data_IF_237673746453
#
_entry.id   IF_237673746453
#
_cell.length_a   1.000
_cell.length_b   1.000
_cell.length_c   1.000
_cell.angle_alpha   90.00
_cell.angle_beta   90.00
_cell.angle_gamma   90.00
#
_symmetry.space_group_name_H-M   'P 1'
#
loop_
_entity.id
_entity.type
_entity.pdbx_description
1 polymer ?
#
# COMPACT_ATOMS: atom_id res chain seq x y z
N UNK A 1 8.46 1.55 21.55
CA UNK A 1 7.49 1.99 21.09
C UNK A 1 7.70 2.83 19.55
N UNK A 2 8.79 2.94 19.01
CA UNK A 2 8.88 3.23 17.35
C UNK A 2 8.92 1.49 17.02
N UNK A 3 9.97 0.50 17.61
CA UNK A 3 9.69 -0.79 17.07
C UNK A 3 8.45 -1.37 16.95
N UNK A 4 7.52 -0.95 18.14
CA UNK A 4 6.07 -2.30 17.98
C UNK A 4 5.62 -1.64 16.54
N UNK A 5 5.55 -0.01 16.17
CA UNK A 5 4.86 0.58 15.32
C UNK A 5 5.61 -0.27 14.10
N UNK A 6 6.81 -0.24 14.25
CA UNK A 6 6.72 -0.37 12.39
C UNK A 6 7.23 -2.32 13.15
N UNK A 7 7.31 -3.16 13.49
CA UNK A 7 7.11 -4.48 13.43
C UNK A 7 5.63 -4.48 13.15
N UNK A 8 4.36 -3.44 13.19
CA UNK A 8 2.98 -3.94 12.10
C UNK A 8 3.14 -3.60 11.18
N UNK A 9 3.92 -2.39 10.69
CA UNK A 9 4.26 -2.60 9.29
C UNK A 9 4.78 -3.42 8.83
N UNK A 10 5.63 -4.48 8.99
CA UNK A 10 6.44 -5.80 8.40
C UNK A 10 5.25 -6.44 8.04
N UNK A 11 4.61 -6.68 9.06
CA UNK A 11 3.19 -7.85 8.63
C UNK A 11 2.08 -7.22 8.05
N UNK A 12 2.05 -5.93 8.32
CA UNK A 12 1.32 -5.20 6.83
C UNK A 12 1.83 -5.59 5.27
N UNK A 13 2.90 -5.36 5.32
CA UNK A 13 3.88 -5.69 4.01
C UNK A 13 3.47 -7.50 3.84
N UNK A 14 3.26 -8.15 4.56
CA UNK A 14 2.95 -9.50 3.97
C UNK A 14 1.80 -9.80 4.33
N UNK A 15 0.72 -8.76 4.67
CA UNK A 15 -1.13 -8.66 4.31
C UNK A 15 -1.24 -8.60 2.99
N UNK A 16 -0.81 -6.86 2.57
CA UNK A 16 -0.53 -6.83 1.41
C UNK A 16 -0.28 -7.72 0.11
N UNK A 17 0.59 -8.65 0.13
CA UNK A 17 0.69 -9.45 -0.69
C UNK A 17 0.15 -10.84 -0.77
N UNK A 18 0.30 -11.35 0.72
CA UNK A 18 0.24 -12.87 1.04
C UNK A 18 -0.95 -13.86 0.13
N UNK A 19 -1.93 -12.69 -0.19
CA UNK A 19 -2.88 -14.22 -0.75
C UNK A 19 -2.91 -13.84 -2.25
N UNK A 20 -2.23 -12.93 -2.84
CA UNK A 20 -1.79 -12.63 -3.79
C UNK A 20 -0.55 -13.80 -4.24
N UNK A 21 0.61 -13.87 -3.43
CA UNK A 21 1.54 -15.02 -3.55
C UNK A 21 0.63 -16.44 -2.77
N UNK A 22 0.28 -16.58 -2.55
CA UNK A 22 -0.16 -17.81 -2.05
C UNK A 22 -2.09 -18.09 -2.99
N UNK A 23 -2.74 -17.60 -3.73
CA UNK A 23 -3.66 -17.51 -4.86
C UNK A 23 -3.47 -18.97 -5.07
N UNK A 24 -2.73 -19.84 -5.75
CA UNK A 24 -2.92 -21.15 -6.17
C UNK A 24 -3.31 -22.18 -4.73
N UNK A 25 -2.60 -22.01 -4.03
CA UNK A 25 -2.49 -22.98 -2.87
C UNK A 25 -4.05 -22.30 -2.13
N UNK A 26 -4.24 -21.19 -1.94
CA UNK A 26 -5.73 -20.92 -1.29
C UNK A 26 -6.94 -21.45 -2.27
N UNK A 27 -6.20 -21.35 -4.08
CA UNK A 27 -7.58 -21.77 -4.52
C UNK A 27 -7.79 -23.20 -4.81
N UNK A 28 -7.07 -23.96 -4.23
CA UNK A 28 -6.93 -25.52 -4.27
C UNK A 28 -7.80 -25.94 -2.95
N UNK A 29 -7.38 -25.00 -1.88
CA UNK A 29 -7.93 -24.92 -0.37
C UNK A 29 -9.32 -24.86 -0.31
N UNK A 30 -10.23 -23.94 -1.51
CA UNK A 30 -11.43 -23.39 -1.13
C UNK A 30 -11.93 -24.24 -2.18
N UNK A 31 -11.42 -25.00 -2.86
CA UNK A 31 -12.23 -25.34 -4.20
C UNK A 31 -13.00 -24.59 -5.34
N UNK A 32 -12.05 -23.32 -5.18
CA UNK A 32 -12.45 -21.68 -6.04
C UNK A 32 -11.40 -21.73 -7.12
N UNK A 33 -12.44 -20.69 -8.29
CA UNK A 33 -11.90 -20.14 -9.25
C UNK A 33 -10.89 -19.17 -8.64
N UNK A 34 -9.60 -19.07 -9.59
CA UNK A 34 -8.60 -17.91 -9.77
C UNK A 34 -9.07 -16.80 -9.21
N UNK A 35 -10.84 -16.63 -9.97
CA UNK A 35 -11.03 -15.53 -9.98
C UNK A 35 -11.70 -14.98 -8.95
N UNK A 36 -12.25 -16.45 -8.13
CA UNK A 36 -13.29 -16.36 -7.07
C UNK A 36 -12.17 -15.84 -5.32
N UNK A 37 -10.65 -16.75 -5.45
CA UNK A 37 -10.09 -16.42 -4.71
C UNK A 37 -9.18 -15.31 -4.96
N UNK A 38 -9.14 -14.61 -5.94
CA UNK A 38 -8.53 -13.13 -6.24
C UNK A 38 -9.30 -11.85 -5.90
N UNK A 39 -10.83 -12.29 -5.81
CA UNK A 39 -11.88 -11.06 -5.32
C UNK A 39 -11.67 -11.18 -3.92
N UNK A 40 -11.22 -12.20 -3.16
CA UNK A 40 -10.96 -12.21 -1.61
C UNK A 40 -10.67 -11.62 -1.13
N UNK A 41 -9.32 -10.58 -2.11
CA UNK A 41 -8.16 -9.31 -1.61
C UNK A 41 -9.07 -8.38 -1.40
N UNK A 42 -10.17 -8.16 -2.61
CA UNK A 42 -11.20 -6.72 -2.08
C UNK A 42 -11.95 -6.34 -0.88
N UNK A 43 -11.50 -7.60 -0.24
CA UNK A 43 -12.21 -7.66 1.68
C UNK A 43 -11.62 -6.80 2.05
N UNK A 44 -10.17 -6.84 1.83
CA UNK A 44 -9.21 -5.62 2.63
C UNK A 44 -9.48 -4.19 2.46
N UNK A 45 -10.10 -4.10 0.91
CA UNK A 45 -10.78 -2.62 0.78
C UNK A 45 -11.93 -2.34 0.94
N UNK A 46 -13.10 -3.54 1.57
CA UNK A 46 -14.27 -3.22 2.38
C UNK A 46 -13.82 -3.07 3.86
N UNK A 47 -12.72 -3.96 4.49
CA UNK A 47 -12.46 -3.44 5.93
C UNK A 47 -12.21 -1.59 5.99
N UNK A 48 -10.93 -1.32 4.76
CA UNK A 48 -10.97 0.32 5.07
C UNK A 48 -11.68 1.30 4.30
N UNK A 49 -12.61 1.38 4.17
CA UNK A 49 -14.19 1.68 3.39
C UNK A 49 -14.85 1.97 4.83
N UNK A 50 -14.78 0.62 5.37
CA UNK A 50 -15.77 0.65 6.54
C UNK A 50 -15.00 1.36 7.79
N UNK A 51 -13.83 1.40 8.20
CA UNK A 51 -12.87 1.84 9.07
C UNK A 51 -12.14 3.46 9.15
N UNK A 52 -11.77 3.65 7.78
CA UNK A 52 -11.58 5.63 7.33
C UNK A 52 -12.40 6.01 8.03
N UNK A 53 -13.81 6.16 7.62
CA UNK A 53 -14.61 7.37 8.24
C UNK A 53 -14.73 7.38 9.47
N UNK A 54 -14.84 5.91 10.11
CA UNK A 54 -15.07 5.72 11.54
C UNK A 54 -14.06 5.97 12.27
N UNK A 55 -12.55 5.82 12.16
CA UNK A 55 -11.47 5.98 12.69
C UNK A 55 -11.01 7.14 12.66
N UNK A 56 -11.29 8.07 11.83
CA UNK A 56 -10.48 9.17 11.22
C UNK A 56 -10.98 10.00 12.56
N UNK A 57 -12.38 9.94 12.77
CA UNK A 57 -13.09 10.55 14.22
C UNK A 57 -12.67 10.48 15.55
N UNK A 58 -12.61 8.52 15.49
CA UNK A 58 -12.55 8.21 16.81
C UNK A 58 -11.41 7.87 17.16
N UNK A 59 -10.20 8.09 16.26
CA UNK A 59 -9.09 7.87 16.90
C UNK A 59 -8.14 9.28 17.63
N UNK A 60 -8.99 10.50 17.68
CA UNK A 60 -8.45 11.84 18.23
C UNK A 60 -8.97 11.64 19.96
N UNK A 61 -10.05 10.38 20.24
CA UNK A 61 -10.59 10.41 21.36
C UNK A 61 -10.15 8.82 21.94
N UNK A 62 -9.33 7.64 21.20
CA UNK A 62 -9.34 6.93 21.60
C UNK A 62 -7.53 6.85 22.54
N UNK A 63 -7.57 5.54 22.97
CA UNK A 63 -6.45 5.24 23.91
C UNK A 63 -5.23 4.86 22.93
N UNK A 64 -4.67 5.21 22.26
CA UNK A 64 -3.72 5.29 20.60
C UNK A 64 -3.16 3.44 21.10
N UNK A 65 -2.58 3.13 22.17
CA UNK A 65 -2.00 2.09 22.85
C UNK A 65 -3.16 0.74 22.38
N UNK A 66 -4.55 0.94 23.13
CA UNK A 66 -5.42 0.35 22.70
C UNK A 66 -5.64 -0.12 21.19
N UNK A 67 -6.25 0.93 20.79
CA UNK A 67 -6.31 1.35 19.25
C UNK A 67 -5.45 0.35 18.29
N UNK A 68 -3.77 0.14 18.47
CA UNK A 68 -2.78 0.07 17.86
C UNK A 68 -2.81 -1.77 18.23
N UNK A 69 -3.04 -2.05 19.57
CA UNK A 69 -3.39 -3.65 19.82
C UNK A 69 -4.47 -4.17 19.45
N UNK A 70 -5.70 -3.36 18.94
CA UNK A 70 -7.14 -4.19 18.50
C UNK A 70 -6.42 -4.06 16.81
N UNK A 71 -6.07 -2.66 16.56
CA UNK A 71 -5.28 -3.53 15.03
C UNK A 71 -4.32 -4.69 14.94
N UNK A 72 -3.39 -4.88 15.77
CA UNK A 72 -2.62 -6.18 15.55
C UNK A 72 -3.35 -7.50 15.92
N UNK A 73 -4.38 -7.48 16.77
CA UNK A 73 -5.14 -8.42 16.78
C UNK A 73 -5.74 -9.25 15.97
N UNK A 74 -6.88 -7.86 15.05
CA UNK A 74 -7.31 -7.80 13.85
C UNK A 74 -6.92 -8.78 12.88
N UNK A 75 -5.28 -8.12 12.46
CA UNK A 75 -3.86 -9.09 11.63
C UNK A 75 -3.73 -10.25 12.32
N UNK A 76 -3.83 -10.60 13.74
CA UNK A 76 -3.51 -11.97 14.21
C UNK A 76 -4.38 -12.98 14.09
N UNK A 77 -6.31 -12.59 13.94
CA UNK A 77 -6.87 -13.18 13.63
C UNK A 77 -6.87 -13.56 12.18
N UNK A 78 -6.86 -12.49 11.53
CA UNK A 78 -6.53 -12.88 9.68
C UNK A 78 -5.77 -13.83 9.48
N UNK A 79 -4.05 -13.67 10.10
CA UNK A 79 -2.93 -14.58 9.63
C UNK A 79 -3.29 -16.17 10.32
N UNK A 80 -3.97 -16.15 11.54
CA UNK A 80 -4.20 -17.46 12.10
C UNK A 80 -4.56 -18.51 11.44
N UNK A 81 -5.88 -17.46 11.04
CA UNK A 81 -7.40 -18.32 10.69
C UNK A 81 -7.74 -18.62 9.19
N UNK A 82 -7.37 -17.22 8.48
CA UNK A 82 -7.31 -17.78 7.08
C UNK A 82 -7.00 -18.72 6.30
N UNK A 83 -5.40 -18.82 6.58
CA UNK A 83 -5.25 -20.23 6.24
C UNK A 83 -5.89 -21.75 6.69
N UNK A 84 -6.77 -21.69 7.42
CA UNK A 84 -7.28 -22.54 8.07
C UNK A 84 -9.28 -22.62 7.62
N UNK A 85 -8.86 -21.72 6.62
CA UNK A 85 -10.79 -21.16 6.04
C UNK A 85 -10.48 -22.75 5.25
N UNK A 86 -11.96 -23.29 4.65
CA UNK A 86 -12.34 -24.19 3.50
C UNK A 86 -13.37 -23.31 2.56
N UNK A 87 -13.91 -22.21 2.76
CA UNK A 87 -14.59 -21.40 2.01
C UNK A 87 -14.20 -20.36 1.54
N UNK A 88 -14.56 -19.87 0.32
CA UNK A 88 -14.38 -18.25 -0.28
C UNK A 88 -15.13 -17.43 0.83
N UNK A 89 -16.28 -17.69 1.43
CA UNK A 89 -17.17 -16.44 2.22
C UNK A 89 -16.64 -16.28 3.48
N UNK A 90 -16.25 -17.23 4.09
CA UNK A 90 -15.23 -17.50 5.68
C UNK A 90 -13.90 -16.41 5.01
N UNK A 91 -13.70 -16.62 4.15
CA UNK A 91 -11.93 -16.44 4.16
C UNK A 91 -12.25 -14.65 3.39
N UNK A 92 -13.19 -14.19 2.61
CA UNK A 92 -13.88 -12.65 3.04
C UNK A 92 -14.08 -12.14 4.31
N UNK A 93 -14.70 -13.04 5.22
CA UNK A 93 -15.01 -12.65 6.54
C UNK A 93 -13.38 -12.38 6.98
N UNK A 94 -13.15 -12.99 7.00
CA UNK A 94 -11.24 -13.02 7.95
C UNK A 94 -10.58 -11.54 7.27
N UNK A 95 -10.48 -11.86 5.91
CA UNK A 95 -9.57 -10.75 5.10
C UNK A 95 -10.39 -9.45 5.29
N UNK A 96 -11.62 -9.00 5.56
CA UNK A 96 -11.80 -7.86 6.16
C UNK A 96 -11.42 -7.29 7.08
N UNK A 97 -10.71 -8.25 8.47
CA UNK A 97 -10.27 -8.26 9.76
C UNK A 97 -9.19 -7.44 9.52
N UNK A 98 -8.33 -7.54 8.32
CA UNK A 98 -7.03 -7.40 7.95
C UNK A 98 -7.36 -5.36 7.57
N UNK A 99 -8.40 -5.85 6.48
CA UNK A 99 -8.41 -4.00 6.28
C UNK A 99 -8.92 -3.40 7.38
N UNK A 100 -9.87 -3.77 8.50
CA UNK A 100 -10.01 -2.96 9.70
C UNK A 100 -8.75 -2.76 10.52
N UNK A 101 -7.88 -3.97 10.47
CA UNK A 101 -6.68 -3.81 11.31
C UNK A 101 -5.44 -2.48 10.21
N UNK A 102 -5.54 -2.92 9.07
CA UNK A 102 -4.94 -1.94 8.30
C UNK A 102 -4.92 -0.12 8.78
N UNK A 103 -6.59 -0.01 8.56
CA UNK A 103 -7.09 1.31 8.93
C UNK A 103 -7.14 1.90 10.31
N UNK A 104 -6.87 0.48 11.53
CA UNK A 104 -6.97 1.27 13.14
C UNK A 104 -5.57 1.58 12.73
N UNK A 105 -4.35 0.46 12.02
CA UNK A 105 -2.71 1.17 12.86
C UNK A 105 -2.50 2.34 12.00
N UNK A 106 -2.76 2.71 10.33
CA UNK A 106 -2.68 3.57 9.58
C UNK A 106 -3.22 4.93 10.72
N UNK A 107 -4.09 5.42 11.34
CA UNK A 107 -5.22 6.08 12.04
C UNK A 107 -4.34 6.38 13.31
N UNK A 108 -3.85 4.99 13.63
CA UNK A 108 -2.39 6.01 15.32
C UNK A 108 -1.16 5.92 15.00
N UNK A 109 -0.44 5.02 13.67
CA UNK A 109 0.77 5.27 13.83
C UNK A 109 1.34 6.54 13.21
N UNK A 110 0.87 7.14 12.08
CA UNK A 110 1.22 8.49 11.13
C UNK A 110 1.49 9.13 12.32
N UNK A 111 -0.15 10.17 13.41
CA UNK A 111 0.55 10.83 13.93
C UNK A 111 1.33 10.88 15.38
N UNK A 112 1.28 9.36 15.70
CA UNK A 112 2.40 8.82 16.70
C UNK A 112 3.49 9.35 16.66
N UNK A 113 4.26 8.57 15.18
CA UNK A 113 5.45 8.65 14.51
C UNK A 113 5.39 10.32 14.77
N UNK A 114 4.77 11.13 14.19
CA UNK A 114 5.09 12.67 13.70
C UNK A 114 5.24 13.55 15.07
N UNK A 115 4.63 12.73 16.40
CA UNK A 115 4.75 13.34 17.41
C UNK A 115 5.80 13.18 18.09
N UNK A 116 6.23 11.74 18.34
CA UNK A 116 8.12 11.17 19.08
C UNK A 116 8.85 11.83 18.47
N UNK A 117 9.02 12.26 16.76
CA UNK A 117 9.64 13.11 16.18
C UNK A 117 9.91 14.38 16.55
N UNK A 118 8.95 15.24 17.23
CA UNK A 118 8.66 16.23 17.30
C UNK A 118 8.51 16.83 15.77
N UNK A 119 7.67 16.04 15.07
CA UNK A 119 7.16 17.30 13.93
C UNK A 119 7.70 16.55 13.05
N UNK A 120 8.62 15.63 12.63
CA UNK A 120 9.58 15.35 11.83
C UNK A 120 9.03 14.39 11.14
N UNK A 121 8.40 14.64 9.59
CA UNK A 121 7.96 13.36 8.92
C UNK A 121 9.04 12.10 8.98
N UNK A 122 10.15 12.03 8.94
CA UNK A 122 11.02 10.76 8.91
C UNK A 122 10.66 9.72 9.22
N UNK A 123 10.05 9.50 10.43
CA UNK A 123 9.42 8.15 10.82
C UNK A 123 8.29 7.92 10.03
N UNK A 124 7.47 8.41 9.54
CA UNK A 124 6.35 8.38 8.35
C UNK A 124 6.96 7.69 7.08
N UNK A 125 8.05 8.09 6.75
CA UNK A 125 8.59 7.58 5.80
C UNK A 125 9.24 6.35 5.71
N UNK A 126 9.80 5.87 7.14
CA UNK A 126 9.86 4.40 7.57
C UNK A 126 9.27 3.44 7.22
N UNK A 127 7.93 4.20 7.62
CA UNK A 127 6.51 2.82 7.59
C UNK A 127 6.42 2.00 6.32
N UNK A 128 6.64 3.22 4.54
CA UNK A 128 6.42 2.88 3.83
C UNK A 128 8.01 1.77 3.61
N UNK A 129 8.97 2.55 4.65
CA UNK A 129 10.67 1.29 4.22
C UNK A 129 9.87 0.03 5.21
N UNK A 130 9.26 -0.22 5.89
CA UNK A 130 8.51 -1.18 6.74
C UNK A 130 7.83 -2.17 6.08
N UNK A 131 7.01 -1.49 5.27
CA UNK A 131 5.87 -2.61 4.41
C UNK A 131 6.71 -2.97 3.37
N UNK A 132 7.55 -2.42 2.36
CA UNK A 132 8.54 -2.46 1.56
C UNK A 132 9.47 -3.56 1.90
N UNK A 133 10.15 -4.04 3.04
CA UNK A 133 10.50 -4.79 3.87
C UNK A 133 9.77 -5.83 3.87
N UNK A 134 8.45 -6.18 4.63
CA UNK A 134 7.67 -7.15 4.75
C UNK A 134 7.01 -7.66 3.17
N UNK A 135 6.90 -7.18 2.29
CA UNK A 135 6.73 -7.71 0.92
C UNK A 135 7.73 -7.88 0.25
N UNK A 136 9.12 -8.12 0.33
CA UNK A 136 10.25 -8.63 -0.17
C UNK A 136 10.71 -9.89 0.26
N UNK A 137 10.37 -9.99 1.89
CA UNK A 137 10.51 -11.05 2.63
C UNK A 137 9.82 -12.12 2.37
N UNK A 138 8.51 -11.92 2.01
CA UNK A 138 7.35 -13.16 1.91
C UNK A 138 7.54 -13.86 0.81
N UNK A 139 7.94 -13.37 -0.11
CA UNK A 139 8.19 -14.12 -1.28
C UNK A 139 9.41 -15.33 -1.31
N UNK A 140 10.66 -14.58 -0.31
CA UNK A 140 11.90 -15.37 -0.43
C UNK A 140 11.49 -16.60 0.56
N UNK A 141 10.61 -16.37 1.64
CA UNK A 141 10.10 -17.07 2.83
C UNK A 141 9.37 -18.34 2.20
N UNK A 142 8.18 -17.56 1.60
CA UNK A 142 7.38 -18.80 0.41
C UNK A 142 8.14 -19.98 -0.35
N UNK A 143 9.26 -19.13 -0.95
CA UNK A 143 10.59 -19.89 -1.80
C UNK A 143 10.91 -21.15 -0.86
N UNK A 144 11.12 -21.13 -0.09
CA UNK A 144 12.25 -21.44 1.36
C UNK A 144 10.87 -22.78 1.47
N UNK A 145 9.97 -22.19 1.89
CA UNK A 145 8.54 -23.10 2.31
C UNK A 145 8.28 -24.24 1.11
N UNK A 146 8.43 -23.77 -0.27
CA UNK A 146 7.99 -24.29 -1.64
C UNK A 146 8.77 -25.58 -1.60
N UNK A 147 10.23 -25.41 -1.36
CA UNK A 147 11.60 -25.95 -1.86
C UNK A 147 11.37 -27.23 -0.81
N UNK A 148 10.81 -27.17 0.25
CA UNK A 148 10.61 -28.32 1.78
C UNK A 148 9.59 -29.03 1.96
N UNK A 149 8.49 -28.85 0.60
CA UNK A 149 7.66 -29.14 0.70
C UNK A 149 6.75 -29.24 1.80
N UNK A 150 6.71 -28.01 2.37
CA UNK A 150 6.04 -27.75 3.61
C UNK A 150 4.50 -27.30 3.60
N UNK A 151 3.50 -27.29 4.44
CA UNK A 151 2.39 -26.50 4.29
C UNK A 151 2.48 -24.75 4.26
N UNK A 152 2.02 -24.39 3.57
CA UNK A 152 1.82 -22.84 3.09
C UNK A 152 1.29 -21.60 4.12
N UNK A 153 0.37 -22.54 5.10
CA UNK A 153 0.11 -21.93 6.12
C UNK A 153 1.24 -21.46 7.33
N UNK A 154 2.23 -21.84 6.67
CA UNK A 154 3.48 -21.61 8.14
C UNK A 154 4.09 -20.24 7.62
N UNK A 155 3.69 -19.74 6.34
CA UNK A 155 3.78 -18.43 5.93
C UNK A 155 2.98 -17.28 6.66
N UNK A 156 1.95 -18.16 6.68
CA UNK A 156 0.49 -17.09 7.64
C UNK A 156 1.02 -17.35 9.49
N UNK A 157 1.49 -17.96 9.84
CA UNK A 157 1.72 -18.71 10.71
C UNK A 157 2.99 -17.35 11.58
N UNK A 158 4.38 -17.64 10.78
CA UNK A 158 5.63 -17.02 10.98
C UNK A 158 4.75 -15.04 11.40
N UNK A 159 4.37 -14.69 10.19
CA UNK A 159 3.02 -13.40 10.84
C UNK A 159 2.69 -13.10 12.09
N UNK A 160 1.90 -14.32 12.24
CA UNK A 160 1.25 -14.34 13.50
C UNK A 160 2.02 -14.76 14.90
N UNK A 161 3.38 -14.84 14.74
CA UNK A 161 4.01 -15.22 15.71
C UNK A 161 5.00 -14.22 16.06
N UNK A 162 5.28 -13.05 14.90
CA UNK A 162 5.74 -11.90 14.74
C UNK A 162 4.65 -10.91 15.87
N UNK A 163 3.14 -10.91 15.40
CA UNK A 163 2.04 -10.60 15.97
C UNK A 163 2.04 -10.79 17.87
N UNK A 164 2.25 -11.96 18.10
CA UNK A 164 2.41 -12.68 19.04
C UNK A 164 3.79 -11.75 19.80
N UNK A 165 4.99 -11.54 19.65
CA UNK A 165 6.04 -11.11 20.28
C UNK A 165 5.55 -9.30 20.21
N UNK A 166 5.35 -9.11 19.06
CA UNK A 166 5.18 -7.66 19.22
C UNK A 166 4.02 -7.55 20.19
N UNK A 167 2.79 -7.99 20.26
CA UNK A 167 1.39 -7.77 21.67
C UNK A 167 2.03 -7.68 23.11
N UNK A 168 3.14 -8.66 22.98
CA UNK A 168 3.62 -8.99 24.19
C UNK A 168 4.34 -7.78 24.51
N UNK A 169 5.09 -7.45 23.83
CA UNK A 169 6.09 -6.01 23.89
C UNK A 169 5.30 -4.75 23.69
N UNK A 170 3.84 -4.40 23.17
CA UNK A 170 3.03 -3.78 23.37
C UNK A 170 2.61 -3.60 25.10
N UNK A 171 2.17 -5.05 25.26
CA UNK A 171 1.90 -5.01 27.24
C UNK A 171 2.54 -4.12 28.03
N UNK A 172 3.81 -4.96 27.59
CA UNK A 172 5.34 -4.33 28.68
C UNK A 172 5.18 -2.51 28.68
N UNK A 173 5.26 -1.78 27.60
CA UNK A 173 5.34 -0.41 27.17
C UNK A 173 3.78 0.05 28.45
N UNK A 174 4.71 1.24 29.22
CA UNK A 174 3.21 2.07 29.75
C UNK A 174 2.67 2.33 28.56
N UNK A 175 1.16 3.12 29.03
CA UNK A 175 0.21 3.47 28.21
C UNK A 175 0.57 5.17 27.97
N UNK A 176 1.51 5.43 29.28
CA UNK A 176 1.78 7.02 29.39
C UNK A 176 2.86 7.33 28.16
N UNK A 177 3.65 6.54 27.50
CA UNK A 177 4.51 6.31 26.54
C UNK A 177 3.62 6.59 25.24
N UNK A 178 2.85 6.39 25.13
CA UNK A 178 1.83 6.79 24.18
C UNK A 178 1.07 8.22 24.46
N UNK A 179 0.76 8.61 25.29
CA UNK A 179 0.33 9.72 25.57
C UNK A 179 1.60 10.87 25.25
N UNK A 180 0.73 11.36 24.30
CA UNK A 180 1.68 12.55 23.80
C UNK A 180 1.38 13.91 23.72
N UNK A 181 1.57 14.92 24.61
CA UNK A 181 1.11 16.28 24.92
C UNK A 181 -0.26 16.39 24.12
N UNK A 182 -1.78 16.79 24.61
CA UNK A 182 -2.64 17.74 24.07
C UNK A 182 -1.92 18.31 22.22
N UNK A 183 -2.60 18.47 21.51
CA UNK A 183 -2.09 18.66 19.92
C UNK A 183 -1.70 20.41 20.89
N UNK A 184 -0.87 20.97 21.05
CA UNK A 184 -0.85 22.57 21.05
C UNK A 184 -1.53 22.85 19.76
N UNK A 185 -2.21 23.74 20.55
CA UNK A 185 -3.58 24.53 19.78
C UNK A 185 -3.09 24.20 18.15
N UNK A 186 -4.26 23.42 17.67
CA UNK A 186 -4.35 23.15 16.01
C UNK A 186 -3.93 25.39 15.86
N UNK A 187 -2.76 25.43 15.20
CA UNK A 187 -2.76 26.74 14.71
C UNK A 187 -4.30 26.58 14.06
N UNK A 188 -5.52 27.49 14.61
CA UNK A 188 -6.31 27.74 14.02
C UNK A 188 -6.52 28.59 12.46
N UNK A 189 -6.21 28.07 11.22
CA UNK A 189 -6.19 29.04 10.49
C UNK A 189 -7.68 28.90 10.63
N UNK A 190 -7.69 29.95 10.86
CA UNK A 190 -9.16 30.89 10.48
C UNK A 190 -10.28 30.56 9.61
N UNK A 191 -10.60 29.34 9.83
CA UNK A 191 -11.32 28.43 8.65
C UNK A 191 -12.23 29.27 7.93
N UNK A 192 -12.92 30.33 8.93
CA UNK A 192 -14.16 31.00 8.72
C UNK A 192 -14.43 31.58 7.67
N UNK A 193 -13.59 31.83 6.39
CA UNK A 193 -13.75 32.33 5.02
C UNK A 193 -13.01 31.56 4.10
N UNK A 194 -12.86 30.53 4.17
CA UNK A 194 -12.52 29.57 3.05
C UNK A 194 -13.65 28.54 2.79
N UNK A 195 -14.71 29.09 1.87
CA UNK A 195 -15.71 28.36 1.07
C UNK A 195 -15.22 27.09 0.66
N UNK A 196 -15.99 26.24 0.24
CA UNK A 196 -15.18 24.71 -0.09
C UNK A 196 -15.54 24.58 -1.97
N UNK A 197 -15.10 24.75 -2.57
CA UNK A 197 -14.64 24.74 -4.39
C UNK A 197 -14.27 23.22 -4.53
N UNK A 198 -15.21 22.83 -5.39
CA UNK A 198 -14.60 21.64 -6.32
C UNK A 198 -13.48 22.77 -7.25
N UNK A 199 -12.58 22.02 -7.59
CA UNK A 199 -11.55 22.51 -8.87
C UNK A 199 -11.69 21.34 -9.74
N UNK A 200 -10.63 21.47 -10.82
CA UNK A 200 -9.94 20.67 -11.67
C UNK A 200 -8.77 19.82 -11.04
N UNK A 201 -8.22 21.01 -10.39
CA UNK A 201 -6.59 20.11 -10.08
C UNK A 201 -7.25 19.06 -8.94
N UNK A 202 -8.32 19.78 -7.66
CA UNK A 202 -8.64 18.52 -6.52
C UNK A 202 -8.94 17.03 -7.17
N UNK A 203 -10.04 17.11 -8.34
CA UNK A 203 -10.39 16.23 -8.99
C UNK A 203 -9.51 15.33 -9.51
N UNK A 204 -8.58 15.73 -10.22
CA UNK A 204 -7.74 15.10 -10.81
C UNK A 204 -6.35 14.46 -9.51
N UNK A 205 -6.16 15.40 -9.22
CA UNK A 205 -5.73 14.26 -8.13
C UNK A 205 -6.06 13.38 -6.90
N UNK A 206 -7.60 13.59 -6.69
CA UNK A 206 -7.87 12.18 -6.43
C UNK A 206 -8.29 10.83 -7.16
N UNK A 207 -8.18 11.22 -8.57
CA UNK A 207 -8.29 10.24 -9.83
C UNK A 207 -6.71 9.86 -9.97
N UNK A 208 -5.71 10.40 -9.68
CA UNK A 208 -4.81 10.19 -9.48
C UNK A 208 -4.50 9.22 -8.22
N UNK A 209 -4.60 9.71 -6.96
CA UNK A 209 -4.63 8.75 -5.96
C UNK A 209 -5.37 7.65 -5.69
N UNK A 210 -6.43 7.19 -6.74
CA UNK A 210 -7.30 5.97 -7.03
C UNK A 210 -6.49 5.23 -8.26
N UNK A 211 -5.43 6.19 -8.91
CA UNK A 211 -4.76 5.17 -10.00
C UNK A 211 -3.82 5.06 -9.62
N UNK A 212 -3.47 5.52 -9.05
CA UNK A 212 -1.67 5.21 -8.27
C UNK A 212 -1.93 4.04 -7.90
N UNK A 213 -2.81 3.95 -6.39
CA UNK A 213 -2.97 3.10 -5.71
C UNK A 213 -3.97 1.75 -6.92
N UNK A 214 -4.58 2.08 -7.78
CA UNK A 214 -4.50 0.61 -8.74
C UNK A 214 -3.33 -0.29 -9.10
N UNK A 215 -2.32 1.18 -9.62
CA UNK A 215 -1.17 0.33 -10.49
C UNK A 215 -0.60 -0.11 -9.44
N UNK A 216 -0.32 -0.53 -8.05
CA UNK A 216 0.45 -0.83 -6.95
C UNK A 216 -0.38 -2.38 -6.50
N UNK A 217 -1.40 -2.30 -6.24
CA UNK A 217 -2.33 -3.69 -5.92
C UNK A 217 -2.79 -4.35 -7.53
N UNK A 218 -2.78 -3.95 -8.73
CA UNK A 218 -3.09 -4.29 -9.95
C UNK A 218 -1.23 -5.10 -10.24
N UNK A 219 -0.44 -4.26 -10.13
CA UNK A 219 1.11 -4.89 -10.01
C UNK A 219 1.22 -6.12 -9.09
N UNK A 220 1.01 -5.82 -7.93
CA UNK A 220 1.25 -7.00 -6.75
C UNK A 220 0.81 -8.11 -6.94
N UNK A 221 -0.50 -7.90 -7.71
CA UNK A 221 -1.94 -8.80 -7.55
C UNK A 221 -1.33 -9.62 -9.07
N UNK A 222 -0.89 -9.77 -9.99
CA UNK A 222 -1.00 -10.17 -10.92
C UNK A 222 0.96 -10.27 -11.44
N UNK A 223 1.55 -9.80 -11.19
CA UNK A 223 3.12 -10.10 -11.78
C UNK A 223 3.87 -11.65 -11.76
N UNK A 224 3.32 -12.18 -10.18
CA UNK A 224 3.16 -13.44 -9.83
C UNK A 224 3.42 -14.36 -11.25
N UNK A 225 1.80 -14.24 -10.83
CA UNK A 225 1.12 -15.09 -11.68
C UNK A 225 1.15 -14.84 -13.51
N UNK A 226 1.19 -13.52 -13.35
CA UNK A 226 1.63 -13.40 -15.29
C UNK A 226 3.00 -13.90 -16.03
N UNK A 227 4.42 -14.05 -15.17
CA UNK A 227 4.98 -15.13 -15.37
C UNK A 227 5.37 -16.03 -15.20
N UNK A 228 4.93 -16.40 -14.35
CA UNK A 228 4.55 -17.73 -14.30
C UNK A 228 3.81 -18.52 -15.10
N UNK A 229 2.40 -17.89 -15.62
CA UNK A 229 1.53 -18.98 -16.48
C UNK A 229 1.73 -18.20 -18.28
N UNK A 230 1.89 -16.91 -18.09
CA UNK A 230 2.37 -16.64 -19.84
C UNK A 230 3.94 -16.44 -20.07
N UNK A 231 4.80 -16.06 -19.22
CA UNK A 231 6.24 -16.11 -19.79
C UNK A 231 6.55 -17.57 -19.17
N UNK A 232 5.73 -18.77 -18.62
CA UNK A 232 6.58 -19.77 -17.97
C UNK A 232 7.68 -19.56 -17.30
N UNK A 233 7.48 -19.16 -16.38
CA UNK A 233 9.16 -19.06 -15.85
C UNK A 233 8.40 -19.96 -14.46
N UNK A 234 9.92 -20.46 -13.65
CA UNK A 234 9.63 -21.36 -12.80
C UNK A 234 8.79 -20.71 -11.65
N UNK A 235 8.17 -21.10 -10.94
CA UNK A 235 7.59 -21.30 -9.68
C UNK A 235 8.69 -20.10 -8.63
N UNK A 236 9.50 -20.67 -8.73
CA UNK A 236 10.63 -20.04 -7.84
C UNK A 236 10.62 -18.49 -8.21
N UNK A 237 11.07 -18.40 -9.84
CA UNK A 237 11.80 -16.72 -10.39
C UNK A 237 10.42 -16.29 -10.49
N UNK A 238 9.12 -16.67 -10.55
CA UNK A 238 8.28 -15.93 -10.86
C UNK A 238 7.31 -14.96 -9.48
N UNK A 239 7.89 -15.65 -8.09
CA UNK A 239 8.01 -15.09 -6.88
C UNK A 239 8.42 -14.23 -6.40
N UNK A 240 9.81 -14.27 -6.92
CA UNK A 240 11.35 -13.44 -6.39
C UNK A 240 11.15 -12.40 -7.71
N UNK A 241 10.24 -12.18 -8.52
CA UNK A 241 10.26 -10.99 -8.89
C UNK A 241 9.31 -9.71 -8.22
N UNK A 242 8.44 -10.41 -7.02
CA UNK A 242 8.21 -8.92 -6.03
C UNK A 242 9.09 -8.82 -5.16
N UNK A 243 10.38 -9.77 -4.88
CA UNK A 243 11.66 -9.65 -3.81
C UNK A 243 11.96 -8.25 -4.61
N UNK A 244 12.50 -8.06 -6.07
CA UNK A 244 12.94 -7.19 -6.84
C UNK A 244 11.90 -5.72 -6.83
N UNK A 245 10.69 -6.09 -7.22
CA UNK A 245 10.13 -4.96 -6.51
C UNK A 245 10.09 -4.40 -5.52
N UNK A 246 10.49 -5.33 -4.03
CA UNK A 246 10.00 -4.40 -2.80
C UNK A 246 11.78 -3.98 -2.49
N UNK A 247 12.62 -4.34 -2.86
CA UNK A 247 13.94 -3.48 -3.38
C UNK A 247 13.79 -2.37 -3.51
N UNK A 248 13.50 -2.09 -5.01
CA UNK A 248 12.82 -0.90 -5.92
C UNK A 248 12.52 0.05 -4.62
N UNK A 249 11.29 -0.38 -4.33
CA UNK A 249 10.68 0.09 -3.06
C UNK A 249 11.09 1.32 -2.19
N UNK A 250 12.36 -0.33 -1.64
CA UNK A 250 13.31 0.24 -0.62
C UNK A 250 14.29 1.45 -0.91
N UNK A 251 14.73 1.62 -2.23
CA UNK A 251 16.00 2.14 -2.68
C UNK A 251 14.92 3.39 -3.33
N UNK A 252 13.69 3.47 -3.52
CA UNK A 252 13.11 4.63 -3.84
C UNK A 252 12.42 5.49 -2.84
N UNK A 253 11.80 4.95 -1.77
CA UNK A 253 11.73 5.91 -0.48
C UNK A 253 12.96 5.85 0.02
N UNK A 254 14.29 5.58 -0.20
CA UNK A 254 15.28 5.94 0.39
C UNK A 254 16.09 7.51 -0.36
N UNK A 255 15.51 7.48 -1.75
CA UNK A 255 16.13 8.11 -2.78
C UNK A 255 15.11 9.83 -2.69
N UNK A 256 13.34 9.68 -2.17
CA UNK A 256 12.49 10.19 -2.04
C UNK A 256 12.86 10.86 -0.88
N UNK A 257 13.60 10.14 -0.03
CA UNK A 257 13.55 11.31 1.47
C UNK A 257 14.66 11.87 1.45
N UNK A 258 15.82 11.36 0.79
CA UNK A 258 17.00 12.06 0.61
C UNK A 258 17.09 13.48 -0.38
N UNK A 259 16.55 13.00 -1.20
CA UNK A 259 16.08 14.11 -2.49
C UNK A 259 15.00 15.49 -1.67
N UNK A 260 14.33 14.92 -1.33
CA UNK A 260 12.91 16.10 -0.64
C UNK A 260 13.82 16.95 0.20
N UNK A 261 13.99 16.01 1.48
CA UNK A 261 14.71 16.66 2.69
C UNK A 261 16.60 17.89 2.55
N UNK A 262 16.97 17.01 1.08
CA UNK A 262 18.26 18.18 0.39
C UNK A 262 17.42 19.32 -0.33
N UNK A 263 16.02 19.04 -0.68
CA UNK A 263 15.46 20.15 -1.63
C UNK A 263 16.27 20.05 -2.92
N UNK A 264 16.91 19.18 -3.57
CA UNK A 264 17.73 18.91 -4.67
C UNK A 264 16.52 19.14 -5.99
N UNK A 265 15.28 18.74 -6.19
CA UNK A 265 14.42 19.00 -7.01
C UNK A 265 13.18 19.33 -6.66
N UNK A 266 12.32 19.80 -6.76
CA UNK A 266 11.25 20.72 -6.66
C UNK A 266 10.14 19.48 -6.58
N UNK A 267 9.54 19.25 -5.48
CA UNK A 267 8.35 18.03 -5.22
C UNK A 267 7.33 17.73 -6.94
N UNK A 268 7.14 18.99 -7.36
CA UNK A 268 6.58 18.84 -8.21
C UNK A 268 7.14 18.08 -9.97
N UNK A 269 8.48 18.52 -9.81
CA UNK A 269 9.07 17.43 -10.71
C UNK A 269 9.56 16.06 -10.42
N UNK A 270 9.57 16.15 -9.55
CA UNK A 270 9.90 14.88 -9.13
C UNK A 270 8.58 13.83 -9.23
N UNK A 271 7.49 14.20 -8.91
CA UNK A 271 6.44 13.45 -8.91
C UNK A 271 6.40 13.14 -11.02
N UNK A 272 6.81 14.33 -11.64
CA UNK A 272 6.98 13.42 -13.07
C UNK A 272 8.25 13.03 -13.58
N UNK A 273 9.38 12.76 -12.95
CA UNK A 273 10.28 11.50 -12.94
C UNK A 273 9.83 10.30 -12.22
N UNK A 274 9.09 10.03 -10.99
CA UNK A 274 8.03 9.08 -10.93
C UNK A 274 7.59 8.37 -11.86
N UNK A 275 6.68 9.51 -12.43
CA UNK A 275 5.67 9.18 -13.14
C UNK A 275 6.22 8.18 -14.53
N UNK A 276 7.19 9.41 -15.11
CA UNK A 276 7.92 8.06 -16.38
C UNK A 276 8.51 7.26 -16.22
N UNK A 277 9.19 7.32 -14.81
CA UNK A 277 9.61 5.93 -14.46
C UNK A 277 8.89 4.95 -13.93
N UNK A 278 7.32 4.75 -13.16
CA UNK A 278 6.69 3.80 -13.24
C UNK A 278 6.10 3.67 -15.10
N UNK A 279 5.96 4.63 -15.82
CA UNK A 279 5.84 3.84 -17.01
C UNK A 279 6.80 3.07 -17.91
N UNK A 280 7.79 3.25 -18.20
CA UNK A 280 9.12 3.03 -18.16
C UNK A 280 9.40 1.40 -17.27
N UNK A 281 9.43 1.30 -16.36
CA UNK A 281 9.41 -0.15 -15.68
C UNK A 281 8.32 -0.97 -15.99
N UNK A 282 6.93 -0.35 -16.16
CA UNK A 282 6.21 -1.06 -16.44
C UNK A 282 5.95 -1.44 -17.75
N UNK A 283 6.85 -0.63 -18.83
CA UNK A 283 7.26 -0.93 -20.06
C UNK A 283 7.78 -1.96 -20.23
N UNK A 284 9.43 -2.40 -19.56
CA UNK A 284 10.39 -3.35 -19.72
C UNK A 284 9.17 -4.59 -18.96
N UNK A 285 9.01 -4.23 -17.99
CA UNK A 285 7.92 -5.49 -17.73
C UNK A 285 7.44 -6.10 -18.50
N UNK A 286 6.26 -5.62 -19.21
CA UNK A 286 5.24 -5.95 -20.08
C UNK A 286 6.11 -6.56 -21.52
N UNK A 287 7.54 -6.17 -21.39
CA UNK A 287 8.03 -6.24 -22.89
C UNK A 287 8.85 -7.53 -22.66
N UNK A 288 9.20 -7.59 -21.20
CA UNK A 288 10.14 -8.65 -20.90
C UNK A 288 9.97 -10.25 -20.93
N UNK A 289 10.61 -11.08 -21.33
CA UNK A 289 10.79 -12.98 -21.93
C UNK A 289 11.87 -13.09 -21.06
N UNK A 290 12.58 -12.57 -20.54
CA UNK A 290 13.78 -13.21 -19.80
C UNK A 290 13.95 -12.75 -18.09
N UNK A 291 14.56 -13.49 -17.06
CA UNK A 291 14.43 -13.28 -15.61
C UNK A 291 15.06 -11.90 -15.53
N UNK A 292 16.48 -11.33 -16.35
CA UNK A 292 17.25 -10.32 -15.94
C UNK A 292 16.29 -8.94 -16.56
N UNK A 293 15.68 -8.85 -17.67
CA UNK A 293 15.09 -7.54 -17.77
C UNK A 293 13.44 -7.91 -16.85
N UNK A 294 12.73 -9.11 -16.49
CA UNK A 294 11.86 -8.85 -15.69
C UNK A 294 12.00 -8.01 -14.35
N UNK A 295 13.40 -8.39 -13.90
CA UNK A 295 14.00 -8.02 -12.35
C UNK A 295 14.07 -6.61 -12.74
N UNK A 296 14.83 -6.04 -13.49
CA UNK A 296 15.05 -4.79 -13.84
C UNK A 296 13.93 -3.90 -13.79
N UNK A 297 12.59 -4.14 -14.32
CA UNK A 297 11.46 -3.48 -14.78
C UNK A 297 10.95 -3.91 -13.48
N UNK A 298 10.69 -4.87 -12.59
CA UNK A 298 10.39 -4.97 -11.06
C UNK A 298 10.59 -3.63 -10.77
N UNK A 299 12.13 -3.96 -10.63
CA UNK A 299 13.10 -2.58 -9.67
C UNK A 299 12.99 -1.52 -10.26
N UNK A 300 12.46 -1.04 -11.23
CA UNK A 300 12.34 0.19 -11.66
C UNK A 300 10.91 1.11 -11.04
N UNK A 301 10.33 -0.32 -11.80
CA UNK A 301 8.75 0.19 -11.35
C UNK A 301 8.84 -0.06 -9.92
N UNK A 302 9.25 -0.56 -8.47
CA UNK A 302 9.46 -0.37 -7.26
C UNK A 302 9.91 0.96 -7.25
N UNK A 303 11.04 1.51 -7.22
CA UNK A 303 11.72 2.83 -7.30
C UNK A 303 10.55 3.91 -7.43
N UNK A 304 9.78 3.98 -8.52
CA UNK A 304 8.87 4.97 -9.00
C UNK A 304 7.81 4.64 -8.54
N UNK A 305 6.99 3.85 -8.85
CA UNK A 305 5.39 3.85 -8.15
C UNK A 305 5.43 3.26 -6.37
N UNK A 306 5.89 2.86 -6.41
CA UNK A 306 5.91 2.44 -4.84
C UNK A 306 6.80 3.10 -3.69
N UNK A 307 7.84 3.22 -4.15
CA UNK A 307 9.20 4.16 -3.37
C UNK A 307 8.42 5.75 -3.25
N UNK A 308 7.02 6.17 -3.58
CA UNK A 308 6.67 6.92 -2.92
C UNK A 308 5.92 8.27 -3.99
N UNK A 309 5.43 7.65 -4.74
CA UNK A 309 4.79 8.54 -5.65
C UNK A 309 3.56 9.01 -5.06
N UNK A 310 2.55 8.19 -4.92
CA UNK A 310 1.57 8.24 -4.23
C UNK A 310 1.80 9.18 -3.03
N UNK A 311 2.61 9.33 -2.09
CA UNK A 311 2.74 10.07 -1.06
C UNK A 311 3.38 11.54 -2.03
N UNK A 312 3.59 11.84 -3.04
CA UNK A 312 4.22 12.99 -3.57
C UNK A 312 2.89 13.53 -4.08
N UNK A 313 2.06 12.37 -4.41
CA UNK A 313 0.36 13.53 -4.98
C UNK A 313 -0.49 14.08 -3.86
N UNK A 314 -0.31 13.02 -2.96
CA UNK A 314 -0.35 13.34 -1.38
C UNK A 314 -0.25 15.00 -1.26
N UNK A 315 1.10 14.72 -1.14
CA UNK A 315 1.96 16.29 -0.76
C UNK A 315 1.51 17.42 -1.55
N UNK A 316 1.85 17.05 -2.72
CA UNK A 316 1.24 18.34 -3.86
C UNK A 316 -0.54 18.61 -4.00
N UNK A 317 -0.92 17.85 -3.58
CA UNK A 317 -2.47 18.37 -3.14
C UNK A 317 -2.93 18.85 -1.84
N UNK A 318 -1.90 18.77 -1.03
CA UNK A 318 -2.42 19.91 0.19
C UNK A 318 -1.42 20.56 0.41
N UNK A 319 -0.46 20.75 0.14
CA UNK A 319 0.47 22.19 0.05
C UNK A 319 -0.35 23.20 -1.17
N UNK A 320 -1.00 22.64 -2.39
CA UNK A 320 -1.58 23.80 -2.83
C UNK A 320 -2.99 23.95 -2.35
N UNK A 321 -3.98 23.43 -1.01
CA UNK A 321 -4.77 23.65 -0.37
C UNK A 321 -4.45 23.39 1.48
N UNK A 322 -3.70 24.19 1.67
CA UNK A 322 -3.44 23.99 3.32
C UNK A 322 -4.49 23.88 4.19
N UNK A 323 -5.55 24.93 3.85
CA UNK A 323 -7.26 24.75 4.49
C UNK A 323 -7.51 23.85 4.57
N UNK A 324 -7.78 22.86 3.44
CA UNK A 324 -8.24 22.12 3.86
C UNK A 324 -7.50 20.48 3.73
N UNK A 325 -6.48 20.97 3.89
CA UNK A 325 -5.65 19.51 4.11
C UNK A 325 -5.76 18.17 4.38
N UNK A 326 -6.79 17.93 6.06
CA UNK A 326 -7.20 17.09 6.59
C UNK A 326 -8.32 16.61 5.45
N UNK A 327 -9.00 17.44 5.17
CA UNK A 327 -10.46 16.43 4.10
C UNK A 327 -9.98 15.60 3.14
N UNK A 328 -8.70 16.41 2.18
CA UNK A 328 -8.06 16.65 1.18
C UNK A 328 -6.99 14.86 1.17
N UNK A 329 -6.78 14.67 2.56
CA UNK A 329 -6.34 13.27 2.75
C UNK A 329 -7.39 12.15 2.71
N UNK A 330 -8.29 12.99 3.96
CA UNK A 330 -9.36 11.48 4.22
C UNK A 330 -9.70 10.68 2.95
N UNK A 331 -10.47 12.07 1.40
CA UNK A 331 -11.05 11.92 0.28
C UNK A 331 -9.63 11.32 -0.61
N UNK A 332 -8.60 11.22 -0.47
CA UNK A 332 -7.10 10.61 -1.22
C UNK A 332 -7.18 9.58 -1.02
N UNK A 333 -7.67 8.90 -0.01
CA UNK A 333 -7.07 7.57 0.44
C UNK A 333 -8.91 7.15 0.36
N UNK A 334 -9.57 7.37 0.72
CA UNK A 334 -11.22 6.87 0.22
C UNK A 334 -11.20 6.51 -0.91
N UNK A 335 -10.09 7.86 -1.75
CA UNK A 335 -10.42 6.94 -3.44
C UNK A 335 -9.27 5.77 -3.80
N UNK A 336 -8.35 5.84 -3.00
CA UNK A 336 -7.47 4.59 -3.36
C UNK A 336 -8.05 3.65 -2.23
N UNK A 337 -9.44 3.34 -1.44
CA UNK A 337 -9.76 2.27 -0.63
C UNK A 337 -10.28 1.86 -1.61
N UNK A 338 -11.46 2.67 -2.69
CA UNK A 338 -11.59 2.01 -3.99
C UNK A 338 -11.82 1.46 -4.73
N UNK A 339 -10.21 1.44 -5.20
CA UNK A 339 -9.31 1.52 -6.01
C UNK A 339 -9.18 -0.17 -5.58
N UNK A 340 -8.57 -0.59 -4.06
CA UNK A 340 -8.33 -1.41 -3.51
C UNK A 340 -9.39 -2.85 -3.58
N UNK A 341 -10.79 -2.07 -3.47
CA UNK A 341 -11.79 -2.56 -3.43
C UNK A 341 -12.51 -3.32 -5.02
N UNK A 342 -12.09 -2.17 -5.94
CA UNK A 342 -12.81 -2.49 -7.01
C UNK A 342 -11.85 -3.82 -8.07
N UNK A 343 -10.63 -3.25 -8.00
CA UNK A 343 -9.59 -3.68 -8.76
C UNK A 343 -9.48 -4.98 -8.73
N UNK A 344 -9.21 -5.96 -7.72
CA UNK A 344 -8.94 -7.44 -7.71
C UNK A 344 -10.29 -7.67 -8.12
N UNK A 345 -11.42 -7.60 -7.90
CA UNK A 345 -12.70 -8.04 -8.30
C UNK A 345 -12.92 -7.92 -10.44
N UNK A 346 -12.70 -6.62 -10.36
CA UNK A 346 -12.54 -6.42 -12.34
C UNK A 346 -11.89 -7.33 -12.68
N UNK A 347 -10.32 -7.37 -12.75
CA UNK A 347 -9.01 -8.17 -12.82
C UNK A 347 -9.47 -9.64 -13.00
N UNK A 348 -9.83 -10.17 -11.45
CA UNK A 348 -10.18 -11.09 -11.02
C UNK A 348 -10.71 -12.12 -12.68
N UNK A 349 -11.89 -11.47 -12.69
CA UNK A 349 -13.12 -11.76 -13.95
C UNK A 349 -12.42 -12.18 -15.23
N UNK A 350 -11.50 -11.16 -15.52
CA UNK A 350 -11.09 -11.34 -16.84
C UNK A 350 -9.53 -12.04 -16.62
N UNK A 351 -9.09 -12.66 -15.65
CA UNK A 351 -7.99 -13.37 -15.35
C UNK A 351 -7.61 -14.71 -16.49
N UNK A 352 -8.68 -15.40 -15.69
CA UNK A 352 -8.95 -16.67 -16.62
C UNK A 352 -8.61 -16.94 -18.07
N UNK A 353 -8.50 -15.67 -19.16
CA UNK A 353 -8.60 -15.86 -20.46
C UNK A 353 -7.93 -14.59 -20.81
N UNK A 354 -7.35 -13.73 -20.28
CA UNK A 354 -6.99 -12.66 -20.71
C UNK A 354 -6.20 -12.14 -19.52
N UNK A 355 -4.92 -12.96 -19.25
CA UNK A 355 -4.33 -12.53 -18.37
C UNK A 355 -2.88 -11.27 -19.04
N UNK A 356 -2.66 -11.78 -20.18
CA UNK A 356 -1.59 -10.59 -20.93
C UNK A 356 -2.28 -9.40 -20.99
N UNK A 357 -3.39 -9.38 -21.13
CA UNK A 357 -4.61 -7.51 -21.38
C UNK A 357 -4.48 -7.28 -20.42
N UNK A 358 -4.45 -7.64 -19.23
CA UNK A 358 -4.56 -7.39 -18.04
C UNK A 358 -3.22 -6.86 -17.47
N UNK A 359 -2.20 -6.91 -17.93
CA UNK A 359 -0.93 -6.91 -17.21
C UNK A 359 -0.85 -5.91 -18.46
N UNK A 360 -0.94 -5.77 -20.05
CA UNK A 360 -0.81 -4.09 -20.39
C UNK A 360 -1.49 -3.22 -20.04
N UNK A 361 -2.66 -3.69 -19.60
CA UNK A 361 -3.47 -2.71 -19.07
C UNK A 361 -2.88 -1.77 -18.18
N UNK A 362 -2.09 -1.63 -17.25
CA UNK A 362 -1.08 -0.90 -16.38
C UNK A 362 -0.51 0.40 -17.03
N UNK A 363 -0.07 0.08 -18.45
CA UNK A 363 0.55 0.84 -19.03
C UNK A 363 -0.45 1.91 -19.61
N UNK A 364 -1.91 1.62 -19.83
CA UNK A 364 -2.81 2.35 -19.64
C UNK A 364 -3.20 3.70 -18.48
N UNK A 365 -3.10 2.82 -17.32
CA UNK A 365 -3.25 3.70 -16.11
C UNK A 365 -2.32 4.22 -15.60
N UNK A 366 -0.58 3.72 -16.19
CA UNK A 366 0.15 4.45 -16.36
C UNK A 366 0.56 5.96 -17.01
N UNK A 367 0.13 5.70 -18.02
CA UNK A 367 -0.59 7.07 -18.76
C UNK A 367 -1.23 7.97 -18.53
N UNK A 368 -2.14 7.48 -18.10
CA UNK A 368 -3.35 8.43 -17.39
C UNK A 368 -2.72 8.95 -16.05
N UNK A 369 -1.93 8.53 -15.27
CA UNK A 369 -1.49 8.79 -14.14
C UNK A 369 0.08 9.90 -14.57
N UNK A 370 1.01 9.91 -15.62
CA UNK A 370 1.58 11.04 -16.23
C UNK A 370 0.61 11.83 -16.73
N UNK A 371 -0.64 11.57 -17.78
CA UNK A 371 -0.96 12.61 -18.26
C UNK A 371 -1.04 13.80 -16.98
N UNK A 372 -2.01 13.14 -15.92
CA UNK A 372 -2.91 14.14 -14.69
C UNK A 372 -1.27 14.73 -14.34
N UNK A 373 -0.24 14.02 -13.96
CA UNK A 373 0.59 15.16 -13.60
C UNK A 373 1.32 16.07 -14.43
N UNK A 374 1.73 16.09 -15.76
CA UNK A 374 2.10 17.08 -16.72
C UNK A 374 0.86 17.93 -16.72
N UNK A 375 -0.47 18.03 -16.83
CA UNK A 375 -1.58 18.72 -16.94
C UNK A 375 -1.81 19.26 -15.64
N UNK A 376 -1.23 19.42 -14.64
CA UNK A 376 -1.42 19.60 -13.31
C UNK A 376 -0.27 20.69 -12.89
N UNK A 377 1.02 20.11 -13.74
CA UNK A 377 2.02 21.15 -13.78
C UNK A 377 2.47 22.04 -14.43
N UNK A 378 1.64 22.10 -16.16
CA UNK A 378 1.25 23.15 -16.78
C UNK A 378 0.66 24.14 -16.24
N UNK A 379 -0.76 23.44 -15.75
CA UNK A 379 -1.78 24.45 -15.02
C UNK A 379 -1.14 25.22 -14.10
N UNK A 380 -0.47 24.81 -12.84
CA UNK A 380 0.37 25.95 -11.98
C UNK A 380 1.07 26.41 -12.69
N UNK A 381 2.11 26.19 -13.25
CA UNK A 381 2.82 27.49 -14.33
C UNK A 381 2.01 28.15 -14.73
N UNK A 382 1.03 28.22 -15.58
CA UNK A 382 -0.14 29.24 -16.33
C UNK A 382 -0.89 30.37 -14.52
N UNK A 383 -0.84 29.39 -13.57
CA UNK A 383 -1.42 30.17 -12.76
C UNK A 383 -0.61 30.91 -11.90
N UNK A 384 1.07 30.92 -11.70
CA UNK A 384 1.78 31.92 -11.33
C UNK A 384 2.73 32.79 -12.05
N UNK A 385 1.85 33.11 -13.96
CA UNK A 385 2.21 33.58 -14.41
C UNK A 385 1.37 35.33 -14.51
N UNK A 386 0.19 35.07 -14.35
CA UNK A 386 -1.06 35.85 -14.15
C UNK A 386 -1.16 36.49 -12.94
#
# INVERSE_FOLDING_TARGET
MRLVVYLNYIVQGFALIILAQTVQQLSTLWQASIASTTAVVSAIGIGKLIAYPILGELSDHLNRKKLLMVAAVLYLLFFTILPLTHTVFFAIIITTLAGLGNAALDAVAYPTLLEINHGNSSGNVLIKAMISLGEGILPIVLVAIMNRDMWFGWLYWLATAILLVNLILMATISSDNFYVAKPSKKVAVNTKDATWQWDTTKILFLIYGFSSMWLMIHFTQWITRYFHVVQSFSTVNAHLLMSFYSVGSLVGVGLLFLITNRSWIKEANLLIVTALGTLLGLSVVVLSHDMRSASIGCFIFGISAAGGSLQLGLSQLITRYPKFSGRLTGLYFFFGSIAFFVMPIVTGFFATNHLPSIMSSLLAVAGLNLGIVLFNFYHSRRQNLK
#
